data_IF_188530493147
#
_entry.id   IF_188530493147
#
_cell.length_a   1.000
_cell.length_b   1.000
_cell.length_c   1.000
_cell.angle_alpha   90.00
_cell.angle_beta   90.00
_cell.angle_gamma   90.00
#
_symmetry.space_group_name_H-M   'P 1'
#
loop_
_entity.id
_entity.type
_entity.pdbx_description
1 polymer ?
#
# COMPACT_ATOMS: atom_id res chain seq x y z
N UNK A 1 -5.04 56.96 3.83
CA UNK A 1 -5.46 56.93 4.74
C UNK A 1 -4.75 57.17 5.64
N UNK A 2 -6.09 57.90 6.91
CA UNK A 2 -5.69 58.46 7.73
C UNK A 2 -5.51 57.67 9.25
N UNK A 3 -4.24 58.31 9.58
CA UNK A 3 -3.38 57.42 10.70
C UNK A 3 -4.73 56.76 11.96
N UNK A 4 -5.31 57.88 11.92
CA UNK A 4 -6.39 57.41 12.91
C UNK A 4 -7.42 56.11 12.44
N UNK A 5 -7.75 55.92 11.44
CA UNK A 5 -8.41 54.88 10.60
C UNK A 5 -7.45 53.40 10.95
N UNK A 6 -6.07 53.88 10.82
CA UNK A 6 -4.95 52.77 10.87
C UNK A 6 -5.28 52.25 12.47
N UNK A 7 -5.09 53.40 12.99
CA UNK A 7 -4.90 53.00 14.98
C UNK A 7 -6.45 52.28 15.20
N UNK A 8 -7.27 52.72 14.69
CA UNK A 8 -8.56 51.97 15.19
C UNK A 8 -8.94 50.37 14.36
N UNK A 9 -8.31 49.96 13.78
CA UNK A 9 -8.08 48.73 12.93
C UNK A 9 -7.32 47.79 13.93
N UNK A 10 -6.18 48.34 14.46
CA UNK A 10 -5.39 47.55 15.15
C UNK A 10 -5.52 47.27 16.26
N UNK A 11 -6.64 48.69 16.76
CA UNK A 11 -7.46 48.37 18.68
C UNK A 11 -8.50 47.37 18.15
N UNK A 12 -9.30 47.05 17.01
CA UNK A 12 -9.87 46.20 16.81
C UNK A 12 -9.72 44.96 16.93
N UNK A 13 -8.58 44.57 16.09
CA UNK A 13 -7.97 43.56 16.14
C UNK A 13 -7.27 42.60 16.92
N UNK A 14 -7.00 43.60 17.93
CA UNK A 14 -6.08 43.21 19.26
C UNK A 14 -7.57 42.65 20.23
N UNK A 15 -8.46 43.52 20.29
CA UNK A 15 -9.92 42.94 21.04
C UNK A 15 -10.16 41.61 20.43
N UNK A 16 -10.30 41.53 19.12
CA UNK A 16 -10.81 40.26 18.55
C UNK A 16 -9.83 39.06 19.10
N UNK A 17 -8.83 39.40 19.32
CA UNK A 17 -7.51 38.15 19.53
C UNK A 17 -8.10 37.53 21.34
N UNK A 18 -8.02 38.99 22.14
CA UNK A 18 -8.13 38.78 23.46
C UNK A 18 -9.35 37.91 23.76
N UNK A 19 -10.42 38.47 22.88
CA UNK A 19 -11.71 37.64 22.91
C UNK A 19 -12.07 36.26 22.49
N UNK A 20 -10.84 36.07 21.57
CA UNK A 20 -10.98 34.12 20.96
C UNK A 20 -10.15 34.02 22.38
N UNK A 21 -8.63 34.70 22.64
CA UNK A 21 -8.60 33.66 23.85
C UNK A 21 -9.03 33.69 25.42
N UNK A 22 -9.80 34.63 25.50
CA UNK A 22 -10.66 34.43 26.89
C UNK A 22 -11.68 32.99 26.57
N UNK A 23 -12.15 32.87 25.68
CA UNK A 23 -13.33 31.58 24.94
C UNK A 23 -12.99 30.50 24.87
N UNK A 24 -11.03 30.08 24.41
CA UNK A 24 -10.44 28.66 24.96
C UNK A 24 -9.93 28.91 26.59
N UNK A 25 -9.88 29.60 26.59
CA UNK A 25 -9.65 29.68 28.12
C UNK A 25 -10.48 29.29 29.44
N UNK A 26 -12.17 29.97 29.17
CA UNK A 26 -13.29 29.38 29.65
C UNK A 26 -13.39 27.97 29.21
N UNK A 27 -13.20 27.59 28.60
CA UNK A 27 -13.61 25.79 28.28
C UNK A 27 -12.60 24.61 28.88
N UNK A 28 -11.09 25.33 29.58
CA UNK A 28 -10.21 24.88 30.06
C UNK A 28 -10.94 24.21 31.47
N UNK A 29 -11.90 24.90 32.27
CA UNK A 29 -12.80 24.98 33.78
C UNK A 29 -13.74 24.33 34.04
N UNK A 30 -14.32 23.08 33.35
CA UNK A 30 -15.11 22.35 34.11
C UNK A 30 -14.78 21.21 34.39
N UNK A 31 -14.10 20.74 35.42
CA UNK A 31 -14.04 19.56 35.87
C UNK A 31 -14.18 19.94 37.31
N UNK A 32 -16.09 19.77 37.32
CA UNK A 32 -15.99 20.01 39.11
C UNK A 32 -15.79 18.50 39.45
N UNK A 33 -15.29 18.59 40.39
CA UNK A 33 -14.95 17.67 41.60
C UNK A 33 -16.61 17.18 41.82
N UNK A 34 -17.02 16.14 41.32
CA UNK A 34 -18.81 15.65 42.35
C UNK A 34 -18.21 14.47 43.10
N UNK A 35 -17.96 14.13 44.15
CA UNK A 35 -17.96 13.20 44.97
C UNK A 35 -19.34 12.30 44.55
N UNK A 36 -19.19 11.88 44.00
CA UNK A 36 -20.68 10.58 43.93
C UNK A 36 -20.63 9.45 44.59
N UNK A 37 -21.22 8.80 44.72
CA UNK A 37 -21.24 7.99 45.82
C UNK A 37 -20.60 6.48 45.19
N UNK A 38 -19.61 5.40 45.69
CA UNK A 38 -19.25 4.32 45.86
C UNK A 38 -20.47 3.25 45.31
N UNK A 39 -20.36 3.20 44.05
CA UNK A 39 -21.22 1.72 43.57
C UNK A 39 -19.87 1.44 42.73
N UNK A 40 -19.81 -0.27 43.54
CA UNK A 40 -19.40 -1.29 42.97
C UNK A 40 -18.88 -0.90 41.61
N UNK A 41 -17.60 -0.81 40.48
CA UNK A 41 -18.03 -1.06 39.28
C UNK A 41 -17.84 -2.92 39.20
N UNK A 42 -19.47 -3.14 38.57
CA UNK A 42 -18.92 -4.41 38.23
C UNK A 42 -18.33 -4.61 36.98
N UNK A 43 -17.53 -6.17 37.62
CA UNK A 43 -16.16 -6.52 37.06
C UNK A 43 -16.26 -6.15 35.48
N UNK A 44 -15.13 -5.56 34.89
CA UNK A 44 -14.72 -4.99 33.34
C UNK A 44 -15.21 -6.71 32.95
N UNK A 45 -16.69 -6.47 31.86
CA UNK A 45 -16.75 -7.02 30.88
C UNK A 45 -15.87 -6.52 29.71
N UNK A 46 -14.65 -7.63 29.94
CA UNK A 46 -13.53 -7.79 29.44
C UNK A 46 -13.77 -8.16 27.80
N UNK A 47 -14.26 -7.14 26.91
CA UNK A 47 -14.67 -7.99 25.28
C UNK A 47 -12.88 -8.55 25.35
N UNK A 48 -13.38 -9.32 24.69
CA UNK A 48 -11.90 -10.24 24.57
C UNK A 48 -10.77 -9.69 23.43
N UNK A 49 -9.61 -9.36 23.22
CA UNK A 49 -8.97 -8.82 22.91
C UNK A 49 -8.64 -9.33 21.52
N UNK A 50 -8.73 -9.02 20.51
CA UNK A 50 -9.37 -9.89 19.08
C UNK A 50 -7.52 -10.61 18.61
N UNK A 51 -7.68 -11.91 19.26
CA UNK A 51 -6.35 -12.13 19.38
C UNK A 51 -5.79 -12.49 17.56
N UNK A 52 -4.79 -11.65 17.36
CA UNK A 52 -4.25 -12.03 16.03
C UNK A 52 -3.10 -13.12 15.82
N UNK A 53 -3.61 -14.06 14.50
CA UNK A 53 -3.24 -14.79 14.37
C UNK A 53 -1.98 -14.87 13.18
N UNK A 54 -0.52 -15.03 14.06
CA UNK A 54 0.48 -15.13 12.77
C UNK A 54 0.46 -16.70 11.90
N UNK A 55 0.13 -16.03 10.56
CA UNK A 55 0.39 -17.17 9.61
C UNK A 55 1.59 -17.66 9.11
N UNK A 56 2.01 -18.77 8.45
CA UNK A 56 2.85 -19.29 7.84
C UNK A 56 3.85 -18.24 6.72
N UNK A 57 4.56 -18.13 6.90
CA UNK A 57 5.51 -16.67 5.64
C UNK A 57 5.61 -17.84 4.33
N UNK A 58 5.21 -17.24 3.40
CA UNK A 58 5.32 -17.46 2.02
C UNK A 58 6.98 -16.93 1.60
N UNK A 59 8.01 -17.23 1.22
CA UNK A 59 8.91 -17.12 0.74
C UNK A 59 9.50 -17.35 -0.72
N UNK A 60 10.26 -16.37 -1.57
CA UNK A 60 10.37 -16.93 -3.00
C UNK A 60 11.89 -16.47 -2.92
N UNK A 61 13.18 -17.32 -3.18
CA UNK A 61 14.51 -16.38 -3.43
C UNK A 61 15.03 -16.29 -4.65
N UNK A 62 15.55 -15.64 -4.94
CA UNK A 62 15.85 -14.90 -5.93
C UNK A 62 16.65 -15.58 -6.92
N UNK A 63 16.65 -15.53 -8.11
CA UNK A 63 17.63 -16.35 -9.13
C UNK A 63 18.56 -16.65 -8.97
N UNK A 64 19.82 -15.60 -8.44
CA UNK A 64 20.91 -16.13 -7.91
C UNK A 64 21.07 -16.69 -6.24
N UNK A 65 20.09 -16.83 -5.74
CA UNK A 65 19.97 -17.28 -4.17
C UNK A 65 20.43 -16.32 -3.33
N UNK A 66 21.20 -14.86 -3.96
CA UNK A 66 21.37 -13.78 -2.73
C UNK A 66 20.52 -13.33 -1.89
N UNK A 67 18.96 -12.94 -2.46
CA UNK A 67 17.97 -12.03 -2.02
C UNK A 67 16.88 -13.15 -1.46
N UNK A 68 15.80 -12.72 -0.55
CA UNK A 68 14.71 -13.69 -0.33
C UNK A 68 13.72 -13.29 -0.51
N UNK A 69 12.60 -12.78 -0.96
CA UNK A 69 11.00 -11.97 -0.56
C UNK A 69 10.51 -13.14 0.50
N UNK A 70 9.72 -12.27 1.68
CA UNK A 70 9.36 -12.48 2.41
C UNK A 70 7.81 -11.95 2.78
N UNK A 71 6.95 -12.65 2.73
CA UNK A 71 5.22 -12.35 3.27
C UNK A 71 5.27 -12.99 4.02
N UNK A 72 5.17 -11.98 5.49
CA UNK A 72 4.51 -12.40 6.56
C UNK A 72 2.97 -11.42 6.53
N UNK A 73 2.14 -12.55 7.24
CA UNK A 73 1.09 -12.38 7.23
C UNK A 73 0.00 -12.55 8.88
N UNK A 74 -0.29 -11.50 9.38
CA UNK A 74 -1.13 -11.60 10.79
C UNK A 74 -2.78 -11.84 10.63
N UNK A 75 -3.69 -12.16 10.89
CA UNK A 75 -5.16 -12.69 10.85
C UNK A 75 -5.23 -11.90 12.39
N UNK A 76 -6.68 -11.35 11.95
CA UNK A 76 -7.86 -10.95 12.91
C UNK A 76 -8.96 -11.36 11.97
N UNK A 77 -9.79 -11.05 12.81
CA UNK A 77 -11.27 -11.61 12.50
C UNK A 77 -12.01 -11.54 11.65
N UNK A 78 -11.71 -10.11 10.92
CA UNK A 78 -11.93 -9.40 9.67
C UNK A 78 -11.20 -9.01 8.89
N UNK A 79 -9.55 -8.91 8.83
CA UNK A 79 -8.78 -8.32 8.28
C UNK A 79 -7.45 -9.18 8.35
N UNK A 80 -6.59 -8.97 7.24
CA UNK A 80 -5.55 -9.55 7.22
C UNK A 80 -4.27 -8.45 7.22
N UNK A 81 -3.07 -8.92 8.09
CA UNK A 81 -2.13 -7.73 7.94
C UNK A 81 -1.21 -8.69 6.84
N UNK A 82 -0.68 -8.13 5.72
CA UNK A 82 0.73 -8.29 5.33
C UNK A 82 1.68 -7.13 5.22
N UNK A 83 2.52 -8.00 5.38
CA UNK A 83 4.33 -7.16 5.92
C UNK A 83 4.95 -8.09 4.62
N UNK A 84 5.58 -7.42 4.04
CA UNK A 84 6.57 -7.77 2.81
C UNK A 84 8.20 -7.24 3.40
N UNK A 85 8.67 -8.07 3.15
CA UNK A 85 10.01 -8.08 3.07
C UNK A 85 10.98 -8.23 2.22
N UNK A 86 12.71 -7.59 1.97
CA UNK A 86 13.29 -8.29 1.18
C UNK A 86 14.74 -8.92 2.54
N UNK A 87 15.10 -10.09 2.03
CA UNK A 87 16.39 -10.17 2.98
C UNK A 87 17.63 -10.38 1.88
N UNK A 88 19.25 -10.35 2.38
CA UNK A 88 19.89 -10.32 1.85
C UNK A 88 20.40 -11.68 2.68
N UNK A 89 21.75 -12.31 2.28
CA UNK A 89 22.81 -13.60 2.84
C UNK A 89 23.06 -12.83 4.39
N UNK A 90 23.51 -11.48 4.92
CA UNK A 90 23.41 -11.15 6.11
C UNK A 90 22.05 -11.44 6.80
N UNK A 91 21.05 -12.06 6.66
CA UNK A 91 20.20 -12.23 7.14
C UNK A 91 19.06 -10.83 7.73
N UNK A 92 19.57 -9.98 7.47
CA UNK A 92 18.80 -8.55 7.49
C UNK A 92 17.31 -8.60 6.82
N UNK A 93 16.08 -8.44 7.32
CA UNK A 93 15.05 -8.36 7.08
C UNK A 93 15.11 -6.21 6.87
N UNK A 94 15.08 -6.43 5.18
CA UNK A 94 14.00 -4.70 4.94
C UNK A 94 12.81 -5.10 4.90
N UNK A 95 12.16 -3.81 5.44
CA UNK A 95 10.45 -3.86 4.76
C UNK A 95 10.43 -2.95 3.76
N UNK A 96 9.75 -3.74 2.87
CA UNK A 96 9.05 -3.17 1.55
C UNK A 96 7.97 -2.01 1.60
N UNK A 97 7.10 -2.95 1.88
CA UNK A 97 5.70 -2.57 1.85
C UNK A 97 4.77 -3.55 3.12
N UNK A 98 3.67 -2.70 3.55
CA UNK A 98 2.37 -3.22 3.75
C UNK A 98 1.29 -2.80 4.37
N UNK A 99 0.44 -3.87 3.86
CA UNK A 99 -0.76 -3.31 3.70
C UNK A 99 -2.16 -4.29 4.33
N UNK A 100 -3.03 -3.97 4.90
CA UNK A 100 -4.00 -4.75 5.62
C UNK A 100 -5.41 -4.74 4.92
N UNK A 101 -5.57 -5.79 4.51
CA UNK A 101 -7.30 -5.79 3.65
C UNK A 101 -8.40 -7.10 4.30
N UNK A 102 -9.40 -7.27 3.88
CA UNK A 102 -10.05 -7.72 4.29
C UNK A 102 -10.06 -9.01 3.98
N UNK A 103 -10.22 -10.36 4.88
CA UNK A 103 -10.32 -11.81 4.83
C UNK A 103 -10.45 -12.52 3.36
N UNK A 104 -11.40 -11.89 2.55
CA UNK A 104 -11.75 -11.93 1.26
C UNK A 104 -10.79 -11.74 0.17
N UNK A 105 -9.26 -11.35 0.27
CA UNK A 105 -8.66 -10.60 -0.41
C UNK A 105 -7.47 -11.47 0.07
N UNK A 106 -6.43 -11.35 -0.85
CA UNK A 106 -4.96 -12.00 -0.53
C UNK A 106 -3.85 -11.27 -1.19
N UNK A 107 -2.51 -10.98 -0.71
CA UNK A 107 -1.35 -11.01 -1.73
C UNK A 107 -0.86 -12.32 -1.47
N UNK A 108 -0.19 -13.06 -2.56
CA UNK A 108 0.75 -13.88 -2.90
C UNK A 108 1.57 -13.68 -3.18
N UNK A 109 2.76 -13.95 -3.25
CA UNK A 109 4.42 -14.08 -3.90
C UNK A 109 4.13 -15.40 -5.35
N UNK A 110 4.00 -14.70 -6.34
CA UNK A 110 4.42 -15.81 -7.62
C UNK A 110 5.57 -16.37 -7.85
N UNK A 111 6.08 -17.38 -8.18
CA UNK A 111 6.97 -18.59 -8.79
C UNK A 111 8.22 -17.65 -8.82
N UNK A 112 8.13 -16.81 -10.46
CA UNK A 112 8.39 -16.04 -10.76
C UNK A 112 8.60 -14.73 -10.80
N UNK A 113 7.84 -14.32 -9.15
CA UNK A 113 8.29 -12.71 -8.98
C UNK A 113 9.15 -12.33 -9.22
N UNK A 114 10.74 -12.74 -9.43
CA UNK A 114 11.88 -11.82 -9.31
C UNK A 114 12.21 -11.58 -11.09
N UNK A 115 12.73 -10.15 -11.17
CA UNK A 115 13.31 -9.73 -12.19
C UNK A 115 14.67 -10.69 -12.11
N UNK A 116 16.04 -11.31 -13.05
CA UNK A 116 16.83 -11.93 -13.63
C UNK A 116 17.86 -11.36 -13.28
N UNK A 117 17.96 -9.77 -12.43
CA UNK A 117 19.03 -9.28 -11.80
C UNK A 117 18.31 -8.91 -10.30
N UNK A 118 17.93 -9.19 -9.99
CA UNK A 118 17.02 -9.15 -8.36
C UNK A 118 16.76 -8.02 -8.17
N UNK A 119 17.07 -6.75 -9.31
CA UNK A 119 16.43 -5.23 -8.76
C UNK A 119 15.14 -5.16 -8.90
N UNK A 120 14.09 -6.12 -9.55
CA UNK A 120 13.39 -6.21 -9.00
C UNK A 120 12.14 -7.25 -8.81
N UNK A 121 11.02 -7.40 -8.30
CA UNK A 121 9.82 -8.48 -8.02
C UNK A 121 8.32 -7.84 -7.97
N UNK A 122 7.61 -8.88 -8.50
CA UNK A 122 6.49 -8.08 -8.38
C UNK A 122 5.44 -9.51 -7.88
N UNK A 123 4.06 -8.63 -6.94
CA UNK A 123 3.42 -9.24 -5.87
C UNK A 123 2.25 -9.48 -6.88
N UNK A 124 1.60 -10.26 -6.48
CA UNK A 124 -0.12 -10.81 -6.85
C UNK A 124 -1.02 -10.42 -5.86
N UNK A 125 -1.83 -9.19 -5.77
CA UNK A 125 -3.10 -9.17 -4.99
C UNK A 125 -4.67 -9.90 -5.69
N UNK A 126 -5.08 -10.51 -5.51
CA UNK A 126 -6.34 -11.16 -5.56
C UNK A 126 -7.82 -10.75 -4.64
N UNK A 127 -8.69 -10.23 -5.19
CA UNK A 127 -10.12 -9.90 -4.65
C UNK A 127 -10.78 -11.02 -5.64
N UNK A 128 -12.06 -11.06 -5.08
CA UNK A 128 -13.18 -11.56 -5.86
C UNK A 128 -13.40 -11.30 -7.20
N UNK A 129 -12.99 -9.93 -7.42
CA UNK A 129 -13.88 -8.79 -8.66
C UNK A 129 -12.30 -9.11 -9.51
N UNK A 130 -11.31 -8.94 -8.80
CA UNK A 130 -10.49 -8.17 -9.85
C UNK A 130 -8.25 -8.90 -9.28
N UNK A 131 -7.78 -9.13 -9.93
CA UNK A 131 -6.42 -9.36 -9.96
C UNK A 131 -5.56 -8.16 -10.11
N UNK A 132 -4.85 -7.69 -9.04
CA UNK A 132 -3.96 -6.67 -9.83
C UNK A 132 -2.62 -7.00 -9.01
N UNK A 133 -1.56 -6.49 -10.05
CA UNK A 133 -0.13 -7.14 -9.42
C UNK A 133 0.46 -5.99 -9.67
N UNK A 134 1.68 -5.71 -8.56
CA UNK A 134 2.38 -4.39 -8.39
C UNK A 134 3.99 -4.93 -8.13
N UNK A 135 4.87 -3.86 -9.20
CA UNK A 135 6.12 -4.45 -9.31
C UNK A 135 6.85 -3.18 -8.49
N UNK A 136 8.13 -4.02 -7.36
CA UNK A 136 8.60 -3.33 -6.26
C UNK A 136 10.14 -2.98 -6.24
N UNK A 137 10.99 -2.39 -6.19
CA UNK A 137 12.38 -2.21 -5.80
C UNK A 137 12.67 -3.38 -4.62
N UNK A 138 13.60 -4.11 -4.88
CA UNK A 138 14.09 -4.81 -4.09
C UNK A 138 14.75 -3.86 -3.18
N UNK A 139 15.75 -2.83 -3.24
CA UNK A 139 16.08 -1.62 -2.74
C UNK A 139 14.80 -1.17 -1.66
N UNK A 140 13.84 -1.49 -1.88
CA UNK A 140 12.78 -0.55 -0.79
C UNK A 140 12.59 1.12 -1.38
N UNK A 141 13.76 1.63 -2.29
CA UNK A 141 13.58 2.87 -2.73
C UNK A 141 12.35 2.86 -3.68
N UNK A 142 11.89 4.72 -3.52
CA UNK A 142 10.77 4.34 -4.67
C UNK A 142 11.08 4.62 -6.10
N UNK A 143 9.86 4.60 -6.88
CA UNK A 143 10.14 4.70 -8.12
C UNK A 143 10.05 6.49 -8.01
N UNK A 144 10.45 6.83 -9.50
CA UNK A 144 9.80 8.27 -9.79
C UNK A 144 8.77 8.95 -9.53
N UNK A 145 8.49 10.57 -8.70
CA UNK A 145 7.70 10.56 -8.34
C UNK A 145 7.41 9.88 -6.92
N UNK A 146 8.18 9.59 -6.11
CA UNK A 146 7.82 9.25 -4.94
C UNK A 146 7.14 7.67 -4.73
N UNK A 147 6.52 6.99 -5.43
CA UNK A 147 5.78 6.15 -5.53
C UNK A 147 6.58 4.98 -5.73
N UNK A 148 6.03 3.98 -4.32
CA UNK A 148 6.42 2.88 -3.62
C UNK A 148 6.58 2.03 -4.76
N UNK A 149 5.28 1.86 -5.21
CA UNK A 149 5.35 0.38 -6.51
C UNK A 149 4.69 0.87 -7.60
N UNK A 150 4.75 -0.12 -8.42
CA UNK A 150 4.34 0.34 -10.07
C UNK A 150 2.88 -0.59 -10.09
N UNK A 151 1.54 0.06 -9.87
CA UNK A 151 0.44 -0.83 -10.41
C UNK A 151 0.24 -1.18 -12.14
N UNK A 152 0.60 -2.34 -12.22
CA UNK A 152 0.32 -3.25 -13.52
C UNK A 152 -1.22 -3.07 -14.41
N UNK A 153 -1.71 -3.19 -13.19
CA UNK A 153 -3.49 -3.16 -13.75
C UNK A 153 -3.72 -1.59 -13.92
N UNK A 154 -3.36 -0.44 -13.59
CA UNK A 154 -3.13 1.49 -13.46
C UNK A 154 -2.72 1.38 -14.34
N UNK A 155 -1.37 1.24 -14.89
CA UNK A 155 -0.30 1.34 -16.04
C UNK A 155 -1.34 0.97 -17.17
N UNK A 156 -1.56 -0.12 -17.49
CA UNK A 156 -1.76 -0.87 -18.14
C UNK A 156 -3.35 0.07 -18.78
N UNK A 157 -4.50 0.19 -18.09
CA UNK A 157 -5.82 1.13 -18.31
C UNK A 157 -5.61 2.07 -18.63
N UNK A 158 -4.46 3.15 -18.45
CA UNK A 158 -3.94 3.82 -19.12
C UNK A 158 -3.52 4.22 -20.26
N UNK A 159 -2.64 2.96 -20.43
CA UNK A 159 -1.70 3.36 -21.93
C UNK A 159 -2.40 2.35 -22.94
N UNK A 160 -2.70 1.27 -22.40
CA UNK A 160 -3.70 -0.02 -23.67
C UNK A 160 -4.98 0.09 -23.75
N UNK A 161 -5.58 0.62 -23.97
CA UNK A 161 -7.19 0.45 -24.73
C UNK A 161 -7.22 -1.07 -25.58
N UNK A 162 -8.83 -1.05 -25.16
CA UNK A 162 -9.26 -2.79 -26.30
C UNK A 162 -8.83 -4.01 -25.49
N UNK A 163 -8.24 -3.61 -24.58
CA UNK A 163 -7.68 -5.17 -23.85
C UNK A 163 -8.08 -5.06 -22.27
N UNK A 164 -7.50 -6.17 -21.64
CA UNK A 164 -7.52 -6.75 -20.41
C UNK A 164 -5.96 -7.25 -19.91
N UNK A 165 -5.91 -7.27 -18.74
CA UNK A 165 -4.81 -7.86 -18.09
C UNK A 165 -5.65 -9.30 -17.81
N UNK A 166 -5.01 -10.64 -18.05
CA UNK A 166 -4.94 -12.22 -17.96
C UNK A 166 -3.61 -12.48 -16.61
N UNK A 167 -2.76 -12.09 -16.94
CA UNK A 167 -1.98 -13.07 -16.06
C UNK A 167 -0.71 -12.00 -16.37
N UNK A 168 0.37 -12.03 -15.57
CA UNK A 168 1.85 -11.62 -15.34
C UNK A 168 2.57 -12.94 -15.26
N UNK A 169 3.13 -13.29 -16.56
CA UNK A 169 3.91 -14.27 -16.70
C UNK A 169 5.48 -14.64 -16.16
N UNK A 170 5.84 -13.20 -15.83
CA UNK A 170 7.67 -13.07 -15.46
C UNK A 170 7.97 -12.25 -15.93
N UNK A 171 8.85 -12.26 -16.32
CA UNK A 171 10.62 -11.65 -16.42
C UNK A 171 11.19 -11.76 -17.85
N UNK A 172 10.80 -11.39 -18.77
CA UNK A 172 11.69 -11.48 -20.17
C UNK A 172 13.19 -11.10 -19.90
N UNK A 173 13.19 -9.92 -19.54
CA UNK A 173 14.73 -9.32 -19.45
C UNK A 173 14.63 -8.74 -18.24
N UNK A 174 15.70 -8.32 -17.17
CA UNK A 174 15.64 -7.52 -15.94
C UNK A 174 14.96 -6.37 -16.02
N UNK A 175 14.55 -5.23 -16.51
CA UNK A 175 13.40 -4.72 -16.38
C UNK A 175 12.01 -4.99 -17.69
N UNK A 176 11.79 -6.03 -18.47
CA UNK A 176 10.95 -6.54 -18.87
C UNK A 176 9.93 -7.48 -18.74
N UNK A 177 8.70 -6.98 -17.99
CA UNK A 177 7.93 -8.00 -17.61
C UNK A 177 6.86 -8.11 -18.20
N UNK A 178 6.51 -9.60 -18.52
CA UNK A 178 5.69 -10.08 -19.56
C UNK A 178 4.41 -10.27 -19.03
N UNK A 179 3.23 -9.13 -19.70
CA UNK A 179 1.71 -9.32 -18.98
C UNK A 179 1.25 -10.27 -20.66
N UNK A 180 0.49 -10.94 -19.86
CA UNK A 180 -0.80 -11.75 -20.94
C UNK A 180 -1.95 -10.83 -20.47
N UNK A 181 -2.70 -11.01 -21.50
CA UNK A 181 -3.84 -9.89 -22.25
C UNK A 181 -4.93 -10.74 -23.45
N UNK A 182 -5.91 -10.17 -23.05
CA UNK A 182 -7.25 -10.77 -24.14
C UNK A 182 -8.20 -9.44 -24.35
N UNK A 183 -8.11 -9.25 -25.50
CA UNK A 183 -9.49 -8.50 -26.08
C UNK A 183 -10.66 -8.58 -25.48
N UNK A 184 -11.02 -6.93 -25.08
CA UNK A 184 -11.99 -6.58 -24.57
C UNK A 184 -13.65 -7.30 -25.47
N UNK A 185 -13.38 -7.24 -26.92
CA UNK A 185 -14.12 -7.46 -28.12
C UNK A 185 -13.88 -8.86 -28.87
N UNK A 186 -13.45 -10.23 -28.25
CA UNK A 186 -12.68 -10.62 -28.73
C UNK A 186 -12.23 -11.90 -28.37
N UNK A 187 -11.55 -12.96 -28.78
CA UNK A 187 -10.73 -14.46 -28.15
C UNK A 187 -9.45 -13.82 -28.68
N UNK A 188 -8.99 -12.66 -29.26
CA UNK A 188 -7.53 -12.56 -29.42
C UNK A 188 -6.58 -12.26 -28.40
N UNK A 189 -5.87 -13.15 -28.17
CA UNK A 189 -5.12 -13.33 -27.02
C UNK A 189 -3.51 -12.83 -27.63
N UNK A 190 -2.87 -11.65 -26.78
CA UNK A 190 -1.88 -11.27 -26.66
C UNK A 190 -1.01 -11.00 -25.42
N UNK A 191 0.34 -10.85 -25.52
CA UNK A 191 1.43 -10.30 -24.73
C UNK A 191 1.56 -9.27 -24.83
N UNK A 192 2.03 -8.33 -23.66
CA UNK A 192 3.08 -7.24 -24.13
C UNK A 192 4.24 -7.36 -22.94
N UNK A 193 4.99 -6.70 -23.31
CA UNK A 193 5.89 -6.30 -22.09
C UNK A 193 6.04 -5.02 -21.36
N UNK A 194 5.73 -5.02 -20.37
CA UNK A 194 6.24 -3.65 -19.54
C UNK A 194 7.29 -3.27 -19.28
N UNK A 195 8.10 -2.38 -19.84
CA UNK A 195 9.29 -1.84 -19.44
C UNK A 195 8.83 -1.21 -17.99
N UNK A 196 9.86 -1.66 -17.19
CA UNK A 196 9.24 -1.08 -15.59
C UNK A 196 10.16 0.10 -15.52
N UNK A 197 11.71 0.72 -16.51
CA UNK A 197 11.96 1.85 -16.38
C UNK A 197 11.34 3.35 -16.79
N UNK A 198 10.68 2.41 -17.90
CA UNK A 198 10.21 3.69 -18.86
C UNK A 198 8.36 3.53 -18.49
N UNK A 199 8.46 3.00 -18.15
CA UNK A 199 6.58 2.05 -17.90
C UNK A 199 5.59 2.12 -18.55
N UNK A 200 5.77 1.99 -20.23
CA UNK A 200 5.65 1.60 -21.64
C UNK A 200 5.48 0.18 -21.87
N UNK A 201 4.20 0.22 -22.92
CA UNK A 201 3.48 -1.33 -22.58
C UNK A 201 4.38 -1.38 -24.29
N UNK A 202 4.91 -2.66 -24.97
CA UNK A 202 5.89 -3.51 -26.29
C UNK A 202 4.84 -4.43 -26.41
N UNK A 203 3.55 -4.36 -27.34
CA UNK A 203 2.86 -5.31 -27.94
C UNK A 203 3.95 -6.45 -28.58
N UNK A 204 3.89 -7.63 -27.90
CA UNK A 204 4.30 -8.76 -28.84
C UNK A 204 3.13 -9.81 -29.76
N UNK A 205 4.11 -10.39 -30.65
CA UNK A 205 3.78 -11.17 -31.60
C UNK A 205 3.19 -12.78 -30.86
N UNK A 206 3.46 -12.85 -29.81
CA UNK A 206 3.09 -14.15 -28.95
C UNK A 206 2.52 -14.19 -28.03
N UNK A 207 2.23 -15.08 -27.77
CA UNK A 207 1.40 -15.23 -26.26
C UNK A 207 1.92 -16.17 -25.47
N UNK A 208 2.28 -16.44 -24.27
CA UNK A 208 2.99 -17.05 -23.07
C UNK A 208 1.79 -17.60 -22.33
N UNK A 209 2.15 -19.06 -22.60
CA UNK A 209 1.22 -20.05 -21.73
C UNK A 209 1.96 -20.71 -20.06
#
# INVERSE_FOLDING_TARGET
>A
MSSSKLKLIIALLIILIAGVGMLMFSQQKRTTETRASESVPDLLSLSPIPVSQDLDPEEMSSPDGKKKLILERQQTEELLKYSLFTSNESESKLIIYSKELPVAQAISIPFNTWSPDNIHFFVKESSPEKINYFVFLASGENFPDNVQYLSVQELFEEKVEGYFITDVTGWAAPSLLIVNTKENEGDDKVSFWLDVRSQSFIRLGTYFE
#
